data_IF_929303883185
#
_entry.id   IF_929303883185
#
_cell.length_a   1.000
_cell.length_b   1.000
_cell.length_c   1.000
_cell.angle_alpha   90.00
_cell.angle_beta   90.00
_cell.angle_gamma   90.00
#
_symmetry.space_group_name_H-M   'P 1'
#
loop_
_entity.id
_entity.type
_entity.pdbx_description
1 polymer ?
#
# COMPACT_ATOMS: atom_id res chain seq x y z
N UNK A 1 18.83 -15.03 -10.46
CA UNK A 1 19.35 -14.22 -9.60
C UNK A 1 18.43 -13.20 -9.14
N UNK A 2 17.25 -13.27 -10.35
CA UNK A 2 16.05 -11.73 -9.82
C UNK A 2 15.05 -12.53 -9.27
N UNK A 3 14.63 -14.00 -9.19
CA UNK A 3 13.92 -14.31 -8.89
C UNK A 3 13.89 -14.53 -7.09
N UNK A 4 14.98 -14.72 -6.31
CA UNK A 4 15.37 -14.52 -5.03
C UNK A 4 14.87 -13.12 -4.96
N UNK A 5 15.29 -12.31 -5.02
CA UNK A 5 15.50 -10.87 -4.65
C UNK A 5 13.73 -9.80 -4.65
N UNK A 6 13.02 -10.99 -5.84
CA UNK A 6 11.60 -10.16 -6.07
C UNK A 6 10.84 -11.15 -5.08
N UNK A 7 11.41 -12.22 -4.52
CA UNK A 7 10.47 -13.13 -3.19
C UNK A 7 11.01 -12.28 -2.09
N UNK A 8 12.10 -12.02 -2.22
CA UNK A 8 12.22 -11.23 -0.12
C UNK A 8 11.64 -10.04 -0.46
N UNK A 9 11.63 -9.16 -1.48
CA UNK A 9 11.08 -7.89 -1.45
C UNK A 9 9.48 -7.83 -1.24
N UNK A 10 9.17 -9.15 -2.00
CA UNK A 10 7.31 -9.07 -1.75
C UNK A 10 7.16 -9.29 -0.91
N UNK A 11 7.85 -10.21 0.26
CA UNK A 11 7.39 -10.86 0.98
C UNK A 11 7.74 -10.00 2.53
N UNK A 12 8.68 -9.45 2.35
CA UNK A 12 8.85 -8.06 3.27
C UNK A 12 7.74 -6.59 3.11
N UNK A 13 7.20 -6.45 1.82
CA UNK A 13 5.79 -5.27 1.49
C UNK A 13 4.85 -6.01 2.08
N UNK A 14 4.44 -7.67 2.19
CA UNK A 14 3.43 -8.00 2.48
C UNK A 14 2.95 -7.67 4.15
N UNK A 15 4.26 -8.04 4.77
CA UNK A 15 4.60 -7.76 6.15
C UNK A 15 3.70 -6.19 6.68
N UNK A 16 4.56 -5.33 5.78
CA UNK A 16 4.15 -3.93 6.08
C UNK A 16 2.97 -3.93 5.38
N UNK A 17 2.50 -3.94 4.90
CA UNK A 17 1.07 -4.01 4.10
C UNK A 17 -0.27 -4.31 5.06
N UNK A 18 0.18 -5.94 6.01
CA UNK A 18 -0.50 -6.20 7.05
C UNK A 18 -0.41 -4.78 8.32
N UNK A 19 0.90 -4.58 8.29
CA UNK A 19 0.78 -3.31 9.45
C UNK A 19 -0.24 -2.08 9.38
N UNK A 20 -0.10 -1.85 7.53
CA UNK A 20 -0.88 -1.03 7.30
C UNK A 20 -2.74 -0.85 7.54
N UNK A 21 -2.95 -2.40 6.89
CA UNK A 21 -4.05 -2.84 7.00
C UNK A 21 -5.07 -2.52 8.75
N UNK A 22 -4.11 -3.28 9.83
CA UNK A 22 -3.77 -3.46 10.84
C UNK A 22 -3.95 -2.46 11.60
N UNK A 23 -3.29 -1.41 11.27
CA UNK A 23 -3.98 0.41 11.34
C UNK A 23 -5.08 0.93 11.22
N UNK A 24 -5.52 0.98 10.43
CA UNK A 24 -6.60 1.13 9.15
C UNK A 24 -7.80 0.73 10.18
N UNK A 25 -8.08 -1.26 10.67
CA UNK A 25 -8.82 -1.77 11.55
C UNK A 25 -9.18 -0.36 12.43
N UNK A 26 -8.21 -0.82 13.16
CA UNK A 26 -8.24 0.41 14.65
C UNK A 26 -8.99 1.50 14.25
N UNK A 27 -8.37 2.67 13.57
CA UNK A 27 -8.79 4.21 13.25
C UNK A 27 -10.56 3.02 12.78
N UNK A 28 -10.90 2.64 12.22
CA UNK A 28 -12.24 2.35 11.54
C UNK A 28 -13.32 2.05 13.06
N UNK A 29 -12.82 1.49 13.80
CA UNK A 29 -13.81 1.57 15.19
C UNK A 29 -13.51 2.22 15.70
N UNK A 30 -12.07 2.83 15.95
CA UNK A 30 -12.24 4.43 16.91
C UNK A 30 -13.52 5.13 16.32
N UNK A 31 -13.46 5.15 15.06
CA UNK A 31 -14.64 6.02 14.31
C UNK A 31 -16.06 5.68 13.97
N UNK A 32 -16.23 4.59 14.72
CA UNK A 32 -17.64 4.10 15.21
C UNK A 32 -17.76 3.12 13.38
N UNK A 33 -17.38 2.98 12.84
CA UNK A 33 -17.44 1.76 11.59
C UNK A 33 -17.13 0.07 11.92
N UNK A 34 -17.31 -0.21 11.09
CA UNK A 34 -17.16 -1.73 10.81
C UNK A 34 -15.92 -1.73 9.77
N UNK A 35 -14.86 -2.35 10.04
CA UNK A 35 -13.71 -3.06 9.02
C UNK A 35 -14.18 -4.07 8.43
N UNK A 36 -13.69 -3.80 6.73
CA UNK A 36 -13.66 -5.42 5.95
C UNK A 36 -12.31 -5.75 5.91
N UNK A 37 -12.42 -6.88 5.99
CA UNK A 37 -11.62 -8.32 5.93
C UNK A 37 -11.43 -8.90 4.42
N UNK A 38 -12.13 -8.31 3.31
CA UNK A 38 -12.62 -8.60 2.00
C UNK A 38 -11.26 -7.84 1.20
N UNK A 39 -10.23 -8.27 0.83
CA UNK A 39 -9.35 -7.34 -0.13
C UNK A 39 -10.26 -7.18 -1.75
N UNK A 40 -9.76 -5.35 -1.91
CA UNK A 40 -10.18 -5.01 -3.38
C UNK A 40 -9.84 -6.81 -4.55
N UNK A 41 -11.09 -6.68 -5.48
CA UNK A 41 -10.64 -7.91 -6.12
C UNK A 41 -9.64 -6.99 -7.83
N UNK A 42 -8.96 -7.93 -8.06
CA UNK A 42 -7.96 -7.31 -9.29
C UNK A 42 -7.74 -8.76 -10.04
N UNK A 43 -7.13 -8.61 -11.03
CA UNK A 43 -6.97 -9.43 -12.38
C UNK A 43 -5.76 -9.83 -11.94
N UNK A 44 -5.46 -11.17 -11.66
CA UNK A 44 -3.81 -11.28 -11.63
C UNK A 44 -3.36 -11.67 -13.01
N UNK A 45 -2.10 -10.72 -13.44
CA UNK A 45 -1.36 -11.47 -14.62
C UNK A 45 -0.89 -12.73 -14.74
N UNK A 46 -0.66 -13.03 -15.77
CA UNK A 46 -0.19 -14.60 -15.54
C UNK A 46 1.93 -14.45 -15.66
N UNK A 47 2.26 -13.68 -16.25
CA UNK A 47 3.59 -13.06 -16.10
C UNK A 47 4.49 -12.01 -15.06
N UNK A 48 5.46 -12.82 -14.88
CA UNK A 48 6.38 -12.26 -13.44
C UNK A 48 5.92 -10.51 -13.77
N UNK A 49 6.74 -10.30 -15.33
CA UNK A 49 6.28 -8.81 -15.29
C UNK A 49 4.93 -7.95 -15.54
N UNK A 50 4.10 -8.33 -15.78
CA UNK A 50 2.54 -8.39 -15.53
C UNK A 50 2.08 -8.05 -13.91
N UNK A 51 2.61 -9.04 -13.25
CA UNK A 51 2.54 -8.66 -12.00
C UNK A 51 3.13 -7.56 -11.31
N UNK A 52 4.36 -7.51 -11.40
CA UNK A 52 5.30 -6.74 -11.15
C UNK A 52 4.89 -4.76 -11.30
N UNK A 53 4.49 -4.92 -13.04
CA UNK A 53 3.55 -3.83 -13.69
C UNK A 53 2.60 -3.70 -12.76
N UNK A 54 1.46 -4.32 -12.31
CA UNK A 54 0.33 -4.31 -11.61
C UNK A 54 0.65 -3.60 -10.68
N UNK A 55 1.27 -4.41 -9.48
CA UNK A 55 1.85 -4.00 -7.90
C UNK A 55 2.64 -2.39 -8.04
N UNK A 56 2.63 -1.56 -9.48
CA UNK A 56 3.78 -0.55 -9.46
C UNK A 56 2.06 0.02 -9.76
N UNK A 57 1.26 0.04 -10.63
CA UNK A 57 0.13 0.60 -10.43
C UNK A 57 -0.85 0.67 -9.41
N UNK A 58 -0.75 -0.63 -8.18
CA UNK A 58 -1.35 -0.30 -7.11
C UNK A 58 -1.01 0.60 -5.95
N UNK A 59 0.34 0.41 -5.92
CA UNK A 59 1.32 1.25 -5.35
C UNK A 59 0.97 2.99 -5.62
N UNK A 60 0.87 3.16 -6.82
CA UNK A 60 0.76 4.52 -7.09
C UNK A 60 -1.13 5.31 -6.93
N UNK A 61 -1.91 4.01 -6.93
CA UNK A 61 -3.16 4.11 -6.54
C UNK A 61 -3.31 4.70 -5.04
N UNK A 62 -2.36 4.02 -4.35
CA UNK A 62 -2.31 3.61 -2.62
C UNK A 62 -1.96 5.17 -2.65
N UNK A 63 -0.66 5.70 -2.78
CA UNK A 63 -0.11 7.08 -2.38
C UNK A 63 -1.96 8.04 -2.76
N UNK A 64 -2.24 7.84 -3.96
CA UNK A 64 -3.46 8.78 -4.04
C UNK A 64 -4.49 8.91 -3.12
N UNK A 65 -4.52 7.30 -2.49
CA UNK A 65 -6.02 7.15 -1.84
C UNK A 65 -5.75 7.76 -0.30
N UNK A 66 -4.16 7.26 0.24
CA UNK A 66 -3.83 7.84 1.84
C UNK A 66 -3.37 9.39 1.42
N UNK A 67 -2.79 9.84 0.57
CA UNK A 67 -3.22 11.45 0.70
C UNK A 67 -4.58 11.81 0.33
N UNK A 68 -5.80 11.55 -0.16
CA UNK A 68 -6.88 11.85 0.25
C UNK A 68 -7.92 11.71 1.44
N UNK A 69 -7.19 10.39 1.70
CA UNK A 69 -7.59 10.28 3.44
C UNK A 69 -7.09 11.07 4.50
N UNK A 70 -5.79 11.61 4.12
CA UNK A 70 -4.70 12.25 4.86
C UNK A 70 -5.55 14.05 5.44
N UNK A 71 -5.73 14.59 3.95
CA UNK A 71 -6.68 15.40 3.88
C UNK A 71 -7.98 15.27 4.32
N UNK A 72 -8.58 14.91 4.44
CA UNK A 72 -9.93 14.07 5.22
C UNK A 72 -9.84 14.57 6.49
N UNK A 73 -8.45 13.48 7.39
CA UNK A 73 -7.95 13.33 8.51
C UNK A 73 -7.74 14.92 8.60
N UNK A 74 -6.96 16.03 8.39
CA UNK A 74 -6.99 16.97 8.47
C UNK A 74 -8.32 18.35 8.50
N UNK A 75 -9.16 17.87 7.37
CA UNK A 75 -10.83 18.86 7.87
C UNK A 75 -10.76 18.42 9.28
N UNK A 76 -10.92 17.22 9.61
CA UNK A 76 -11.61 16.72 10.73
C UNK A 76 -11.00 16.61 12.37
N UNK A 77 -9.84 17.95 12.29
CA UNK A 77 -8.98 17.51 12.94
C UNK A 77 -8.59 16.89 13.54
N UNK A 78 -7.84 15.75 13.12
CA UNK A 78 -7.15 14.32 13.44
C UNK A 78 -5.87 14.29 13.25
N UNK A 79 -5.15 15.32 13.83
CA UNK A 79 -3.91 15.51 13.51
C UNK A 79 -2.61 13.99 13.24
N UNK A 80 -3.08 13.14 14.01
CA UNK A 80 -2.22 11.56 14.52
C UNK A 80 -2.43 11.01 12.81
N UNK A 81 -3.58 11.15 12.54
CA UNK A 81 -4.17 9.82 11.67
C UNK A 81 -3.73 10.23 10.24
N UNK A 82 -3.68 11.99 10.16
CA UNK A 82 -2.84 12.77 8.99
C UNK A 82 -1.57 12.44 8.52
N UNK A 83 -1.17 12.02 10.11
CA UNK A 83 0.92 12.20 9.62
C UNK A 83 0.28 10.53 9.52
N UNK A 84 -0.03 9.84 9.84
CA UNK A 84 -0.02 8.05 10.00
C UNK A 84 -0.79 7.75 8.38
N UNK A 85 -1.07 8.29 7.79
CA UNK A 85 -1.82 8.42 6.27
C UNK A 85 -0.65 8.75 5.95
N UNK A 86 0.02 10.02 5.75
CA UNK A 86 1.20 10.56 4.91
C UNK A 86 2.33 9.97 4.94
N UNK A 87 2.75 9.05 5.99
CA UNK A 87 3.50 7.80 5.98
C UNK A 87 3.21 6.81 5.46
N UNK A 88 2.12 6.13 5.50
CA UNK A 88 1.78 5.12 4.34
C UNK A 88 2.00 5.49 3.29
N UNK A 89 1.23 6.37 2.60
CA UNK A 89 1.52 7.21 1.36
C UNK A 89 3.21 7.20 0.90
N UNK A 90 4.24 7.93 1.80
CA UNK A 90 5.62 7.56 1.72
C UNK A 90 5.87 6.20 1.68
N UNK A 91 5.58 5.23 2.62
CA UNK A 91 5.83 4.06 2.00
C UNK A 91 5.56 3.06 0.89
N UNK A 92 4.25 3.84 0.56
CA UNK A 92 4.12 2.79 -1.26
C UNK A 92 4.60 3.43 -2.29
N UNK A 93 5.06 5.03 -2.07
CA UNK A 93 5.79 5.40 -2.89
C UNK A 93 7.53 5.00 -2.97
N UNK A 94 7.45 4.37 -1.68
CA UNK A 94 9.02 3.73 -1.52
C UNK A 94 9.00 1.97 -2.25
N UNK A 95 7.63 1.31 -1.89
CA UNK A 95 7.42 0.29 -2.35
C UNK A 95 7.73 0.46 -4.17
N UNK A 96 6.71 1.20 -4.57
CA UNK A 96 6.72 1.60 -6.07
C UNK A 96 7.91 1.91 -6.23
N UNK A 97 8.56 2.34 -5.84
CA UNK A 97 9.78 2.80 -6.73
C UNK A 97 11.29 1.38 -6.50
N UNK A 98 10.55 0.33 -5.27
CA UNK A 98 11.39 -0.62 -5.15
C UNK A 98 11.16 -1.86 -6.53
N UNK A 99 9.89 -1.95 -6.80
CA UNK A 99 9.44 -2.29 -7.70
C UNK A 99 9.38 -1.77 -9.12
N UNK A 100 9.88 -0.43 -9.32
CA UNK A 100 10.47 0.12 -10.60
C UNK A 100 11.82 -0.34 -10.74
N UNK A 101 13.01 -0.48 -9.89
CA UNK A 101 13.80 -0.76 -9.89
C UNK A 101 14.09 -2.24 -10.04
N UNK A 102 12.83 -3.34 -9.68
CA UNK A 102 13.31 -4.56 -9.97
C UNK A 102 12.61 -4.79 -11.70
N UNK A 103 11.92 -4.30 -12.16
CA UNK A 103 11.27 -3.71 -13.42
C UNK A 103 12.20 -3.89 -14.06
N UNK A 104 13.03 -2.62 -14.05
CA UNK A 104 14.03 -2.24 -15.15
C UNK A 104 15.23 -3.46 -14.84
N UNK A 105 15.47 -4.03 -14.03
CA UNK A 105 16.24 -5.18 -14.48
C UNK A 105 15.76 -6.26 -14.97
N UNK A 106 14.48 -6.78 -15.04
CA UNK A 106 14.04 -7.89 -15.61
C UNK A 106 14.13 -7.95 -17.43
#
# INVERSE_FOLDING_TARGET
MHPVLARELLAREAVDELGHAAYLMDVIQDLGGEPTTTPKPFEKPETLKGMLELDVRMETEDVTHYLAHARLAEELELPELKMKLEEMAADEAGHGRALRRLLRGL
#
